data_IF_220627706113
#
_entry.id   IF_220627706113
#
_cell.length_a   1.000
_cell.length_b   1.000
_cell.length_c   1.000
_cell.angle_alpha   90.00
_cell.angle_beta   90.00
_cell.angle_gamma   90.00
#
_symmetry.space_group_name_H-M   'P 1'
#
loop_
_entity.id
_entity.type
_entity.pdbx_description
1 polymer ?
#
# COMPACT_ATOMS: atom_id res chain seq x y z
N UNK A 1 -6.58 14.37 15.91
CA UNK A 1 -6.50 14.95 14.53
C UNK A 1 -6.25 13.12 13.95
N UNK A 2 -7.89 12.57 14.22
CA UNK A 2 -8.02 11.27 13.35
C UNK A 2 -9.00 11.28 11.96
N UNK A 3 -8.17 11.14 11.14
CA UNK A 3 -9.30 11.32 9.63
C UNK A 3 -10.08 10.18 9.07
N UNK A 4 -9.39 8.90 10.33
CA UNK A 4 -10.42 7.34 9.83
C UNK A 4 -10.47 7.16 8.58
N UNK A 5 -10.91 5.67 8.30
CA UNK A 5 -10.95 5.19 6.95
C UNK A 5 -9.90 5.56 6.04
N UNK A 6 -10.19 5.81 4.70
CA UNK A 6 -9.22 5.89 3.98
C UNK A 6 -8.63 7.11 4.34
N UNK A 7 -6.71 7.17 4.83
CA UNK A 7 -6.07 8.82 5.03
C UNK A 7 -5.01 8.78 4.09
N UNK A 8 -4.94 9.70 4.13
CA UNK A 8 -3.50 10.61 3.22
C UNK A 8 -2.95 11.54 4.16
N UNK A 9 -1.63 11.43 4.57
CA UNK A 9 -0.94 12.08 5.62
C UNK A 9 -0.14 13.36 4.47
N UNK A 10 -0.57 14.52 4.65
CA UNK A 10 0.69 15.62 3.45
C UNK A 10 1.11 16.68 4.74
N UNK A 11 1.13 16.54 5.40
CA UNK A 11 2.45 17.51 6.53
C UNK A 11 2.72 16.06 7.40
N UNK A 12 3.99 15.99 7.93
CA UNK A 12 4.45 15.03 8.64
C UNK A 12 4.32 15.67 9.69
N UNK A 13 4.39 14.90 11.26
CA UNK A 13 4.39 15.43 12.39
C UNK A 13 3.84 14.44 13.38
N UNK A 14 4.69 14.87 14.80
CA UNK A 14 4.66 13.94 15.79
C UNK A 14 3.91 14.88 17.03
N UNK A 15 3.29 14.67 18.02
CA UNK A 15 3.24 15.19 19.15
C UNK A 15 4.95 16.03 19.91
N UNK A 16 4.88 17.03 20.34
CA UNK A 16 3.99 18.35 20.21
C UNK A 16 3.61 18.74 18.92
N UNK A 17 4.07 18.55 17.86
CA UNK A 17 4.04 19.28 16.67
C UNK A 17 2.99 18.25 15.47
N UNK A 18 1.89 18.80 15.73
CA UNK A 18 0.84 17.75 14.75
C UNK A 18 1.07 18.00 13.57
N UNK A 19 1.09 17.25 12.41
CA UNK A 19 1.01 16.89 11.32
C UNK A 19 -0.47 17.17 10.22
N UNK A 20 -0.92 17.32 9.32
CA UNK A 20 -1.65 17.46 8.71
C UNK A 20 -2.07 15.97 7.89
N UNK A 21 -3.50 16.09 7.96
CA UNK A 21 -4.09 14.57 7.30
C UNK A 21 -5.43 14.89 6.76
N UNK A 22 -6.14 14.23 5.55
CA UNK A 22 -7.13 14.03 4.96
C UNK A 22 -7.80 12.78 4.89
N UNK A 23 -9.12 12.39 5.26
CA UNK A 23 -9.82 11.01 4.97
C UNK A 23 -10.84 11.14 4.89
N UNK A 24 -11.43 10.30 3.94
CA UNK A 24 -12.75 9.56 3.75
C UNK A 24 -13.02 8.16 4.29
N UNK A 25 -14.70 8.20 5.01
CA UNK A 25 -15.03 6.70 5.06
C UNK A 25 -15.37 6.10 4.35
N UNK A 26 -15.18 4.80 4.25
CA UNK A 26 -15.47 3.81 3.45
C UNK A 26 -16.30 2.60 4.26
N UNK A 27 -17.42 1.57 3.60
CA UNK A 27 -18.07 1.00 4.27
C UNK A 27 -17.38 -0.51 3.92
N UNK A 28 -16.69 -0.75 2.89
CA UNK A 28 -16.20 -1.96 2.28
C UNK A 28 -15.11 -2.56 3.15
N UNK A 29 -15.11 -4.04 3.31
CA UNK A 29 -14.51 -4.77 3.61
C UNK A 29 -12.97 -5.02 3.28
N UNK A 30 -11.59 -4.98 3.69
CA UNK A 30 -10.53 -6.21 3.17
C UNK A 30 -10.23 -7.09 3.60
N UNK A 31 -9.44 -7.64 2.92
CA UNK A 31 -9.16 -9.48 3.19
C UNK A 31 -7.74 -9.07 3.58
N UNK A 32 -7.04 -8.99 4.81
CA UNK A 32 -5.15 -8.96 5.10
C UNK A 32 -5.29 -11.19 4.98
N UNK A 33 -3.94 -10.72 4.20
CA UNK A 33 -3.36 -12.32 3.98
C UNK A 33 -2.23 -12.38 4.87
N UNK A 34 -1.54 -12.34 5.50
CA UNK A 34 -0.16 -12.86 6.10
C UNK A 34 0.20 -14.26 6.38
N UNK A 35 1.74 -14.61 5.68
CA UNK A 35 2.50 -15.43 6.05
C UNK A 35 3.01 -15.31 7.73
N UNK A 36 2.83 -16.08 8.07
CA UNK A 36 3.46 -15.97 9.81
C UNK A 36 4.63 -16.76 9.40
N UNK A 37 5.62 -16.99 8.88
CA UNK A 37 7.34 -17.25 9.02
C UNK A 37 8.12 -16.30 8.55
N UNK A 38 9.06 -16.75 9.81
CA UNK A 38 9.78 -15.46 9.62
C UNK A 38 10.83 -15.37 8.89
N UNK A 39 10.48 -14.15 7.86
CA UNK A 39 11.25 -14.09 7.23
C UNK A 39 12.06 -12.90 7.45
N UNK A 40 13.52 -12.79 6.57
CA UNK A 40 14.55 -12.09 6.90
C UNK A 40 14.17 -11.04 7.95
N UNK A 41 15.52 -10.56 8.91
CA UNK A 41 15.08 -9.76 9.65
C UNK A 41 15.09 -7.94 8.54
N UNK A 42 14.18 -7.70 9.01
CA UNK A 42 13.74 -6.41 8.12
C UNK A 42 14.64 -5.17 8.28
N UNK A 43 15.56 -5.47 9.28
CA UNK A 43 17.09 -4.71 9.03
C UNK A 43 18.08 -4.41 7.82
N UNK A 44 17.69 -6.20 7.43
CA UNK A 44 18.62 -6.35 6.71
C UNK A 44 18.52 -5.50 5.15
N UNK A 45 17.09 -5.07 4.85
CA UNK A 45 16.89 -4.31 3.82
C UNK A 45 16.65 -3.28 4.37
N UNK A 46 16.13 -2.51 5.25
CA UNK A 46 16.16 -1.45 5.93
C UNK A 46 17.32 -0.44 6.37
N UNK A 47 18.39 -0.88 6.44
CA UNK A 47 19.89 -0.57 6.41
C UNK A 47 20.62 -0.16 5.28
N UNK A 48 20.10 -1.05 4.30
CA UNK A 48 20.69 -0.54 3.02
C UNK A 48 20.63 0.61 2.11
N UNK A 49 21.56 1.77 2.18
CA UNK A 49 21.62 3.22 2.00
C UNK A 49 20.74 3.21 0.62
N UNK A 50 20.88 2.73 -0.23
CA UNK A 50 19.88 2.59 -1.56
C UNK A 50 18.56 2.10 -1.54
N UNK A 51 17.73 1.43 -0.45
CA UNK A 51 16.79 0.94 -0.27
C UNK A 51 16.15 2.52 0.14
N UNK A 52 16.85 2.84 1.41
CA UNK A 52 15.81 4.22 1.80
C UNK A 52 15.75 5.20 0.61
N UNK A 53 16.54 5.24 -0.29
CA UNK A 53 16.30 6.36 -1.51
C UNK A 53 15.19 5.72 -2.34
N UNK A 54 15.33 4.17 -2.73
CA UNK A 54 14.48 3.85 -3.09
C UNK A 54 13.04 4.37 -2.38
N UNK A 55 12.49 4.13 -1.78
CA UNK A 55 11.72 4.37 -0.73
C UNK A 55 10.96 5.40 -0.26
N UNK A 56 12.10 6.50 -0.40
CA UNK A 56 11.97 8.31 -0.35
C UNK A 56 11.58 8.59 -1.82
N UNK A 57 12.41 7.94 -2.87
CA UNK A 57 11.71 8.40 -3.92
C UNK A 57 10.47 8.18 -4.55
N UNK A 58 9.88 7.04 -4.10
CA UNK A 58 8.88 6.23 -4.83
C UNK A 58 7.45 6.76 -3.99
N UNK A 59 8.00 7.12 -2.67
CA UNK A 59 7.03 8.01 -1.84
C UNK A 59 6.58 9.12 -2.22
N UNK A 60 7.50 10.24 -2.50
CA UNK A 60 7.88 11.24 -2.66
C UNK A 60 6.94 11.74 -4.38
N UNK A 61 7.28 10.84 -5.16
CA UNK A 61 6.74 10.52 -6.53
C UNK A 61 4.79 10.07 -6.38
N UNK A 62 4.73 9.28 -5.63
CA UNK A 62 2.86 8.46 -5.55
C UNK A 62 2.35 9.89 -4.79
N UNK A 63 2.99 10.55 -3.56
CA UNK A 63 2.33 11.70 -3.02
C UNK A 63 2.48 12.92 -3.80
N UNK A 64 3.36 13.26 -5.03
CA UNK A 64 3.46 14.08 -5.81
C UNK A 64 1.75 14.18 -6.54
N UNK A 65 1.47 13.00 -7.05
CA UNK A 65 0.94 12.48 -7.72
C UNK A 65 -0.59 12.15 -7.14
N UNK A 66 -1.19 11.77 -5.83
CA UNK A 66 -2.33 11.86 -5.05
C UNK A 66 -2.95 13.19 -4.86
N UNK A 67 -1.30 13.85 -4.44
CA UNK A 67 -2.01 15.39 -4.00
C UNK A 67 -2.83 15.85 -5.08
N UNK A 68 -2.63 15.94 -6.42
CA UNK A 68 -3.28 16.97 -7.78
C UNK A 68 -4.49 16.25 -7.35
N UNK A 69 -5.38 15.51 -6.78
CA UNK A 69 -6.46 14.56 -6.46
C UNK A 69 -7.45 15.36 -5.29
N UNK A 70 -8.69 15.71 -5.55
CA UNK A 70 -9.64 15.50 -4.47
C UNK A 70 -9.12 14.45 -3.66
N UNK A 71 -9.29 14.42 -2.53
CA UNK A 71 -8.98 13.41 -1.10
C UNK A 71 -10.27 13.03 -1.02
N UNK A 72 -11.35 12.05 -1.65
CA UNK A 72 -12.56 11.76 -1.58
C UNK A 72 -12.75 10.34 -2.34
N UNK A 73 -14.10 9.83 -2.46
CA UNK A 73 -14.45 8.07 -2.72
C UNK A 73 -13.82 8.10 -4.18
N UNK A 74 -13.67 9.09 -5.13
CA UNK A 74 -13.01 9.22 -6.40
C UNK A 74 -11.06 9.03 -6.90
N UNK A 75 -10.54 9.08 -5.71
CA UNK A 75 -9.26 8.88 -5.66
C UNK A 75 -8.98 7.30 -5.39
N UNK A 76 -9.70 6.52 -5.10
CA UNK A 76 -9.82 5.09 -4.70
C UNK A 76 -8.94 4.21 -5.98
N UNK A 77 -9.46 4.23 -7.45
CA UNK A 77 -8.92 3.65 -8.47
C UNK A 77 -7.40 3.89 -8.24
N UNK A 78 -6.95 4.98 -8.27
CA UNK A 78 -5.99 6.09 -8.09
C UNK A 78 -4.73 5.56 -7.17
N UNK A 79 -5.43 5.53 -5.74
CA UNK A 79 -5.05 5.25 -4.90
C UNK A 79 -4.91 3.90 -4.62
N UNK A 80 -5.00 2.81 -5.53
CA UNK A 80 -4.68 1.58 -5.64
C UNK A 80 -3.57 0.75 -6.48
N UNK A 81 -3.94 1.31 -7.58
CA UNK A 81 -2.40 2.03 -9.10
C UNK A 81 -1.23 2.27 -8.03
N UNK A 82 -1.18 3.89 -7.47
CA UNK A 82 -0.47 4.56 -6.69
C UNK A 82 0.37 3.66 -5.49
N UNK A 83 -0.38 2.67 -4.82
CA UNK A 83 0.26 1.08 -3.93
C UNK A 83 0.93 0.42 -5.09
N UNK A 84 0.86 -0.04 -6.18
CA UNK A 84 0.99 -0.98 -6.91
C UNK A 84 2.39 -0.51 -7.49
N UNK A 85 2.77 0.93 -7.91
CA UNK A 85 3.41 1.90 -8.49
C UNK A 85 4.78 1.74 -7.06
N UNK A 86 3.95 2.45 -6.22
CA UNK A 86 5.12 2.46 -4.91
C UNK A 86 5.77 1.00 -4.37
N UNK A 87 4.96 -0.39 -4.54
CA UNK A 87 5.65 -1.36 -4.40
C UNK A 87 6.71 -1.84 -5.64
N UNK A 88 6.68 -1.63 -6.63
CA UNK A 88 7.03 -1.95 -7.49
C UNK A 88 8.54 -0.75 -7.52
N UNK A 89 8.14 0.44 -7.45
CA UNK A 89 9.83 1.47 -7.48
C UNK A 89 10.21 1.51 -6.43
N UNK A 90 9.50 0.99 -5.28
CA UNK A 90 10.52 1.12 -3.71
C UNK A 90 11.37 -0.01 -3.80
N UNK A 91 11.46 -1.03 -4.72
CA UNK A 91 11.96 -2.16 -4.22
C UNK A 91 11.00 -3.11 -3.31
N UNK A 92 9.98 -3.29 -3.03
CA UNK A 92 9.55 -4.04 -2.14
C UNK A 92 9.51 -5.41 -2.61
N UNK A 93 9.03 -5.58 -4.07
CA UNK A 93 9.17 -6.68 -4.77
C UNK A 93 10.11 -7.55 -5.12
N UNK A 94 11.25 -7.15 -4.80
CA UNK A 94 12.58 -7.77 -4.56
C UNK A 94 12.76 -8.60 -3.64
N UNK A 95 11.64 -8.46 -2.64
CA UNK A 95 11.68 -9.63 -1.84
C UNK A 95 10.78 -11.01 -2.30
N UNK A 96 11.59 -12.18 -2.46
CA UNK A 96 10.98 -13.19 -2.90
C UNK A 96 9.67 -13.63 -1.97
N UNK A 97 10.14 -13.37 -0.94
CA UNK A 97 8.39 -14.40 -0.17
C UNK A 97 7.59 -12.91 -0.15
N UNK A 98 7.45 -12.03 -0.39
CA UNK A 98 6.49 -10.65 -0.85
C UNK A 98 5.99 -10.88 -2.06
N UNK A 99 6.63 -11.22 -3.44
CA UNK A 99 6.48 -11.36 -4.22
C UNK A 99 5.72 -12.09 -4.88
N UNK A 100 5.98 -13.67 -4.01
CA UNK A 100 5.34 -14.69 -4.16
C UNK A 100 4.00 -14.73 -3.27
N UNK A 101 3.79 -14.49 -2.59
CA UNK A 101 2.82 -14.13 -1.55
C UNK A 101 1.97 -13.42 -2.62
N UNK A 102 2.20 -12.31 -3.05
CA UNK A 102 1.37 -11.54 -3.93
C UNK A 102 1.06 -12.23 -5.31
N UNK A 103 1.69 -13.10 -5.82
CA UNK A 103 1.42 -13.53 -7.52
C UNK A 103 0.57 -15.01 -6.88
N UNK A 104 0.48 -15.65 -5.79
CA UNK A 104 0.02 -16.62 -5.05
C UNK A 104 -1.79 -15.94 -5.06
N UNK A 105 -1.82 -14.63 -4.40
CA UNK A 105 -3.03 -14.34 -4.04
C UNK A 105 -3.53 -13.85 -5.74
N UNK A 106 -3.17 -13.40 -6.62
CA UNK A 106 -3.28 -12.87 -8.04
C UNK A 106 -4.34 -14.07 -8.57
N UNK A 107 -3.63 -15.22 -8.57
CA UNK A 107 -3.40 -16.50 -9.30
C UNK A 107 -4.99 -17.00 -8.37
N UNK A 108 -4.89 -16.87 -7.31
CA UNK A 108 -6.03 -17.20 -6.87
C UNK A 108 -7.31 -16.25 -7.43
N UNK A 109 -7.25 -15.16 -7.18
CA UNK A 109 -8.50 -14.27 -7.72
C UNK A 109 -8.55 -14.80 -9.41
N UNK A 110 -7.89 -14.80 -9.85
CA UNK A 110 -8.13 -15.64 -11.58
C UNK A 110 -9.04 -16.57 -11.40
N UNK A 111 -8.18 -17.62 -10.58
CA UNK A 111 -9.26 -19.13 -10.42
C UNK A 111 -10.36 -19.00 -9.85
N UNK A 112 -11.00 -18.12 -9.27
CA UNK A 112 -12.11 -18.04 -8.43
C UNK A 112 -12.95 -17.27 -9.27
N UNK A 113 -12.46 -16.12 -10.74
CA UNK A 113 -12.75 -15.08 -11.41
C UNK A 113 -13.50 -14.25 -10.52
N UNK A 114 -12.59 -13.71 -9.71
CA UNK A 114 -12.40 -12.57 -8.76
C UNK A 114 -11.57 -11.47 -9.11
N UNK A 115 -10.89 -11.68 -9.92
CA UNK A 115 -9.93 -10.56 -10.32
C UNK A 115 -10.36 -8.90 -10.87
N UNK A 116 -11.32 -9.42 -11.56
CA UNK A 116 -12.69 -7.89 -12.29
C UNK A 116 -13.04 -7.64 -11.13
N UNK A 117 -13.16 -8.06 -9.60
CA UNK A 117 -13.31 -6.88 -8.65
C UNK A 117 -13.01 -6.93 -7.70
N UNK A 118 -11.46 -7.64 -7.52
CA UNK A 118 -10.37 -7.47 -6.18
C UNK A 118 -9.39 -7.20 -7.14
N UNK A 119 -8.44 -6.41 -6.43
CA UNK A 119 -7.02 -6.68 -6.71
C UNK A 119 -6.64 -6.29 -4.79
N UNK A 120 -5.14 -7.30 -5.08
CA UNK A 120 -4.06 -7.45 -3.82
C UNK A 120 -3.03 -6.43 -4.53
N UNK A 121 -2.99 -5.84 -2.71
CA UNK A 121 -1.49 -4.85 -2.62
C UNK A 121 -0.65 -5.56 -1.68
N UNK A 122 0.54 -5.08 -2.04
CA UNK A 122 1.74 -5.44 -0.35
C UNK A 122 1.04 -4.58 0.41
N UNK A 123 1.45 -5.00 1.45
CA UNK A 123 1.50 -4.31 2.90
C UNK A 123 2.81 -3.73 3.17
N UNK A 124 3.36 -2.15 4.36
CA UNK A 124 4.48 -2.00 3.93
C UNK A 124 5.34 -2.42 4.26
N UNK A 125 5.42 -3.27 5.69
CA UNK A 125 5.78 -4.29 6.70
C UNK A 125 5.55 -5.68 6.71
N UNK A 126 6.37 -6.47 6.96
CA UNK A 126 6.45 -7.98 6.68
C UNK A 126 6.43 -8.62 4.96
N UNK A 127 5.66 -10.06 5.25
CA UNK A 127 5.31 -10.39 4.34
C UNK A 127 3.52 -10.71 3.90
N UNK A 128 3.11 -9.78 3.91
CA UNK A 128 1.60 -9.64 4.31
C UNK A 128 1.01 -8.49 2.75
N UNK A 129 -0.01 -9.10 2.40
CA UNK A 129 -1.06 -8.46 1.43
C UNK A 129 -2.26 -8.14 1.64
N UNK A 130 -2.84 -6.97 1.34
CA UNK A 130 -4.53 -6.97 1.77
C UNK A 130 -4.90 -7.09 -0.26
N UNK A 131 -5.99 -7.52 0.23
CA UNK A 131 -7.05 -7.73 -1.02
C UNK A 131 -7.94 -6.92 -0.99
N UNK A 132 -8.61 -5.82 -1.60
CA UNK A 132 -9.33 -4.60 -1.71
C UNK A 132 -10.24 -4.99 -2.65
N UNK A 133 -11.54 -4.50 -3.01
CA UNK A 133 -12.73 -3.93 -3.74
C UNK A 133 -11.86 -2.99 -4.93
N UNK A 134 -12.09 -3.32 -6.48
CA UNK A 134 -11.47 -2.10 -7.29
C UNK A 134 -12.22 -0.90 -7.26
N UNK A 135 -13.43 -1.37 -6.70
CA UNK A 135 -14.38 -0.02 -6.82
C UNK A 135 -14.95 0.05 -5.41
N UNK A 136 -15.63 0.97 -4.84
CA UNK A 136 -16.29 1.46 -3.76
C UNK A 136 -17.68 1.81 -3.96
N UNK A 137 -18.28 1.65 -5.05
CA UNK A 137 -19.79 1.70 -5.49
C UNK A 137 -20.65 0.55 -4.88
#
# INVERSE_FOLDING_TARGET
IWAGGVEIRTVPGAPPYPGKAKGFSIQKKGLLVWQGQKQKHTSTYIDHKGWKSKISTAGDAAMQRLTQHKWNKSIWPILLEEADNFSRNSGMLEDAGRNNLLSQISLQLENENLHEYYSAHLCMIGTSAIILPRELD
#
